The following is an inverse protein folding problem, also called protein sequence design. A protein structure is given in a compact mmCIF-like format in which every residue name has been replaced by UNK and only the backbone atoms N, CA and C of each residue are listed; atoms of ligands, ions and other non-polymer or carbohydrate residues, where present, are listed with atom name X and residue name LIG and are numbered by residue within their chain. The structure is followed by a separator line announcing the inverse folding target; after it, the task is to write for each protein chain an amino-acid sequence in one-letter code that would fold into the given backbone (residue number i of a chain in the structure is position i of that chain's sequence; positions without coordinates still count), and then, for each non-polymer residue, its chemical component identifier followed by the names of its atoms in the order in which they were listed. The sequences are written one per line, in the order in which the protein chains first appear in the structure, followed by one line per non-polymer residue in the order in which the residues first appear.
data_IF_865912562905
#
_entry.id   IF_865912562905
#
_cell.length_a   1.000
_cell.length_b   1.000
_cell.length_c   1.000
_cell.angle_alpha   90.00
_cell.angle_beta   90.00
_cell.angle_gamma   90.00
#
_symmetry.space_group_name_H-M   'P 1'
#
loop_
_entity.id
_entity.type
_entity.pdbx_description
1 polymer ?
#
# COMPACT_ATOMS: atom_id res chain seq x y z
N UNK A 1 20.21 12.99 -1.86
CA UNK A 1 19.82 11.40 -1.64
C UNK A 1 19.57 10.65 -2.23
N UNK A 2 18.79 11.30 -4.10
CA UNK A 2 18.40 10.57 -5.34
C UNK A 2 19.62 9.51 -5.75
N UNK A 3 20.84 10.52 -6.17
CA UNK A 3 22.03 9.66 -6.96
C UNK A 3 22.94 8.60 -6.51
N UNK A 4 22.59 7.67 -5.30
CA UNK A 4 22.38 6.70 -5.31
C UNK A 4 21.79 5.60 -4.60
N UNK A 5 20.59 5.54 -5.35
CA UNK A 5 18.95 4.83 -5.38
C UNK A 5 19.21 3.72 -5.81
N UNK A 6 19.89 2.97 -7.32
CA UNK A 6 19.93 2.38 -7.51
C UNK A 6 20.97 2.08 -8.84
N UNK A 7 21.83 1.41 -8.81
CA UNK A 7 22.48 0.88 -10.40
C UNK A 7 21.41 0.96 -11.74
N UNK A 8 20.61 0.25 -11.28
CA UNK A 8 19.30 0.28 -12.54
C UNK A 8 17.97 1.05 -12.16
N UNK A 9 18.27 2.16 -13.08
CA UNK A 9 17.09 3.36 -13.00
C UNK A 9 15.27 2.20 -13.42
N UNK A 10 14.37 2.49 -12.66
CA UNK A 10 13.24 2.30 -12.68
C UNK A 10 13.34 1.36 -11.91
N UNK A 11 13.88 0.39 -11.43
CA UNK A 11 13.47 -0.82 -10.57
C UNK A 11 12.69 -0.38 -9.41
N UNK A 12 11.24 -0.83 -9.34
CA UNK A 12 10.62 -0.39 -7.81
C UNK A 12 11.33 -1.68 -6.65
N UNK A 13 11.36 -2.37 -6.91
CA UNK A 13 11.97 -3.24 -5.70
C UNK A 13 13.21 -4.11 -6.29
N UNK A 14 14.81 -3.46 -5.91
CA UNK A 14 15.85 -4.31 -6.17
C UNK A 14 15.98 -6.04 -5.63
N UNK A 15 16.68 -6.62 -6.01
CA UNK A 15 16.90 -8.12 -5.56
C UNK A 15 17.49 -8.21 -4.09
N UNK A 16 17.99 -7.44 -3.79
CA UNK A 16 18.36 -7.18 -2.16
C UNK A 16 17.26 -7.17 -0.95
N UNK A 17 16.33 -6.23 -1.56
CA UNK A 17 15.02 -6.11 -0.50
C UNK A 17 14.14 -7.64 -0.63
N UNK A 18 14.78 -8.52 -1.07
CA UNK A 18 14.18 -10.25 -1.05
C UNK A 18 14.72 -10.52 -0.06
N UNK A 19 15.65 -9.59 0.59
CA UNK A 19 16.46 -10.43 2.15
C UNK A 19 16.36 -9.79 3.31
N UNK A 20 14.62 -8.44 3.12
CA UNK A 20 14.23 -8.02 3.90
C UNK A 20 13.07 -9.04 4.95
N UNK A 21 12.91 -8.82 5.91
CA UNK A 21 11.24 -9.77 6.63
C UNK A 21 10.66 -9.29 5.54
N UNK A 22 9.67 -9.31 5.29
CA UNK A 22 8.14 -8.94 4.63
C UNK A 22 7.73 -8.66 5.08
N UNK A 23 6.58 -7.41 5.09
CA UNK A 23 5.78 -7.09 6.41
C UNK A 23 4.51 -8.11 6.47
N UNK A 24 4.43 -7.89 7.53
CA UNK A 24 3.25 -9.09 8.06
C UNK A 24 1.37 -8.29 7.50
N UNK A 25 0.75 -9.38 6.68
CA UNK A 25 -0.15 -9.16 6.61
C UNK A 25 -1.07 -8.23 7.45
N UNK A 26 -1.24 -8.58 8.65
CA UNK A 26 -1.29 -8.03 9.99
C UNK A 26 -1.16 -6.23 10.65
N UNK A 27 -0.23 -6.09 9.50
CA UNK A 27 0.67 -4.75 10.37
C UNK A 27 -0.21 -3.33 10.33
N UNK A 28 -0.63 -3.01 11.06
CA UNK A 28 -1.03 -1.71 11.67
C UNK A 28 -1.38 -0.88 10.56
N UNK A 29 0.06 -0.61 9.47
CA UNK A 29 0.23 0.30 8.76
C UNK A 29 -0.97 -0.13 7.24
N UNK A 30 -0.55 -2.09 7.01
CA UNK A 30 -1.38 -2.34 6.28
C UNK A 30 -2.91 -2.28 6.07
N UNK A 31 -3.48 -2.26 7.49
CA UNK A 31 -4.98 -2.53 7.75
C UNK A 31 -5.43 -1.24 7.78
N UNK A 32 -4.47 0.36 8.16
CA UNK A 32 -5.04 1.17 7.99
C UNK A 32 -4.81 1.85 6.46
N UNK A 33 -4.31 1.26 5.26
CA UNK A 33 -4.42 1.35 4.15
C UNK A 33 -5.64 1.26 3.80
N UNK A 34 -5.71 -0.60 4.26
CA UNK A 34 -7.04 -1.47 3.71
C UNK A 34 -8.30 -0.62 4.43
N UNK A 35 -8.35 0.25 5.44
CA UNK A 35 -8.92 0.83 6.07
C UNK A 35 -9.47 2.41 4.92
N UNK A 36 -8.51 2.78 4.35
CA UNK A 36 -8.43 4.07 3.44
C UNK A 36 -9.36 3.17 2.36
N UNK A 37 -8.97 1.93 1.29
CA UNK A 37 -9.93 1.72 0.70
C UNK A 37 -11.38 1.33 1.03
N UNK A 38 -11.72 1.24 2.10
CA UNK A 38 -13.14 0.83 2.85
C UNK A 38 -13.88 2.61 3.00
N UNK A 39 -13.15 3.66 3.18
CA UNK A 39 -13.28 5.28 3.02
C UNK A 39 -13.03 5.44 1.71
N UNK A 40 -12.57 5.04 1.11
CA UNK A 40 -12.79 5.33 -0.32
C UNK A 40 -14.13 4.89 -1.47
N UNK A 41 -14.55 3.67 -0.81
CA UNK A 41 -15.85 2.84 -0.76
C UNK A 41 -16.94 3.29 -0.91
N UNK A 42 -16.85 4.12 0.23
CA UNK A 42 -18.12 5.19 1.13
C UNK A 42 -17.96 6.63 0.44
N UNK A 43 -17.04 7.24 0.14
CA UNK A 43 -16.85 8.53 -0.07
C UNK A 43 -17.43 8.33 -1.97
N UNK A 44 -17.12 7.48 -2.77
CA UNK A 44 -17.64 6.94 -4.09
C UNK A 44 -19.06 6.66 -3.74
N UNK A 45 -19.76 6.28 -3.50
CA UNK A 45 -21.11 5.50 -3.12
C UNK A 45 -21.94 7.27 -2.46
N UNK A 46 -21.04 7.65 -1.42
CA UNK A 46 -21.81 9.08 -1.05
C UNK A 46 -21.71 10.06 -2.13
N UNK A 47 -20.78 10.30 -3.28
CA UNK A 47 -20.78 11.08 -4.25
C UNK A 47 -21.61 10.67 -5.22
N UNK A 48 -22.04 9.28 -6.06
CA UNK A 48 -23.34 9.23 -6.66
C UNK A 48 -24.36 8.95 -5.83
N UNK A 49 -24.67 9.45 -4.79
CA UNK A 49 -26.12 9.92 -4.14
C UNK A 49 -26.77 7.95 -3.74
N UNK A 50 -25.75 7.13 -3.65
CA UNK A 50 -26.43 5.51 -3.55
C UNK A 50 -26.18 5.53 -2.00
N UNK A 51 -27.24 4.58 -1.47
CA UNK A 51 -27.23 3.98 -0.28
C UNK A 51 -25.45 3.55 0.00
N UNK A 52 -25.14 4.24 1.67
CA UNK A 52 -23.72 4.59 1.46
C UNK A 52 -22.79 3.40 2.02
N UNK A 53 -23.22 1.97 3.09
CA UNK A 53 -23.00 1.21 3.63
C UNK A 53 -23.56 0.25 2.74
N UNK A 54 -24.91 -0.20 1.99
CA UNK A 54 -25.28 -1.06 1.32
C UNK A 54 -25.39 -1.42 -0.07
N UNK A 55 -25.20 -0.44 -0.68
CA UNK A 55 -25.07 0.02 -2.09
C UNK A 55 -23.29 -0.84 -2.81
N UNK A 56 -23.00 -1.95 -3.53
CA UNK A 56 -22.22 -2.27 -4.07
C UNK A 56 -20.81 -2.85 -3.15
N UNK A 57 -21.29 -3.27 -2.71
CA UNK A 57 -20.35 -4.55 -1.87
C UNK A 57 -19.23 -5.28 -2.58
N UNK A 58 -19.31 -5.14 -3.40
CA UNK A 58 -18.44 -5.86 -4.83
C UNK A 58 -17.30 -4.51 -4.47
N UNK A 59 -17.74 -3.62 -5.24
CA UNK A 59 -17.11 -2.40 -5.22
C UNK A 59 -16.22 -1.78 -3.93
N UNK A 60 -16.59 -2.28 -2.67
CA UNK A 60 -16.05 -1.85 -1.38
C UNK A 60 -15.00 -2.60 -1.15
N UNK A 61 -15.08 -3.94 -1.25
CA UNK A 61 -14.66 -5.03 -1.60
C UNK A 61 -13.35 -4.55 -2.33
N UNK A 62 -13.55 -4.75 -4.02
CA UNK A 62 -12.25 -3.99 -4.82
C UNK A 62 -11.80 -3.06 -4.45
N UNK A 63 -12.01 -2.14 -3.53
CA UNK A 63 -11.61 -0.75 -3.36
C UNK A 63 -10.74 -0.78 -2.26
N UNK A 64 -11.29 -2.06 -0.77
CA UNK A 64 -10.11 -2.60 0.00
C UNK A 64 -9.06 -3.20 -0.62
N UNK A 65 -9.40 -4.20 -1.33
CA UNK A 65 -8.58 -5.22 -1.83
C UNK A 65 -7.16 -4.48 -2.74
N UNK A 66 -7.48 -3.68 -3.36
CA UNK A 66 -6.31 -2.52 -4.22
C UNK A 66 -5.71 -1.60 -3.75
N UNK A 67 -6.05 -1.20 -2.26
CA UNK A 67 -5.46 -0.52 -1.50
C UNK A 67 -4.54 -1.41 -0.52
N UNK A 68 -4.90 -2.49 0.20
CA UNK A 68 -4.04 -3.17 0.58
C UNK A 68 -3.37 -3.73 -0.46
N UNK A 69 -3.43 -4.37 -1.37
CA UNK A 69 -2.13 -4.98 -2.50
C UNK A 69 -1.34 -3.20 -2.49
N UNK A 70 -1.93 -2.43 -3.34
CA UNK A 70 -0.76 -1.65 -3.48
C UNK A 70 -0.06 -1.14 -2.48
N UNK A 71 -0.92 -1.22 -1.07
CA UNK A 71 0.00 -0.55 0.25
C UNK A 71 0.82 -1.82 0.81
N UNK A 72 0.75 -2.66 0.43
CA UNK A 72 2.05 -4.17 0.45
C UNK A 72 3.25 -3.63 -0.01
N UNK A 73 3.57 -3.36 -0.82
CA UNK A 73 3.92 -2.93 -1.72
C UNK A 73 5.14 -1.16 -1.35
N UNK A 74 4.07 -0.76 -1.35
CA UNK A 74 4.55 0.86 -0.61
C UNK A 74 5.59 0.46 0.51
N UNK A 75 4.70 -0.15 1.86
CA UNK A 75 5.90 -0.65 3.00
C UNK A 75 6.65 -1.50 2.95
N UNK A 76 6.85 -2.48 1.83
CA UNK A 76 8.01 -2.95 1.30
C UNK A 76 8.94 -1.69 1.05
N UNK A 77 8.61 -1.30 0.61
CA UNK A 77 9.70 -0.24 -0.26
C UNK A 77 10.04 0.96 0.49
N UNK A 78 9.42 1.47 1.54
CA UNK A 78 9.62 1.91 2.87
C UNK A 78 10.30 1.57 3.89
N UNK A 79 10.08 0.11 4.14
CA UNK A 79 11.38 -0.55 5.13
C UNK A 79 12.36 -0.89 4.62
N UNK A 80 12.72 -0.94 2.83
CA UNK A 80 14.24 -1.02 2.75
C UNK A 80 14.56 0.66 2.40
N UNK A 81 13.60 1.48 2.12
CA UNK A 81 14.34 2.88 2.46
C UNK A 81 15.01 3.21 3.44
N UNK A 82 14.64 2.87 4.47
CA UNK A 82 14.77 2.95 6.27
C UNK A 82 16.07 2.59 6.41
N UNK A 83 16.37 1.21 5.60
CA UNK A 83 17.34 -0.01 6.10
C UNK A 83 18.40 1.05 5.46
N UNK A 84 18.39 1.39 4.42
CA UNK A 84 19.70 1.89 3.40
C UNK A 84 20.14 3.49 4.33
N UNK A 85 18.97 4.23 4.98
CA UNK A 85 18.96 5.35 5.83
C UNK A 85 19.78 5.16 7.41
N UNK A 86 19.84 3.87 7.48
CA UNK A 86 20.28 3.54 8.70
C UNK A 86 21.75 2.80 8.35
N UNK A 87 21.84 2.30 7.20
CA UNK A 87 23.28 1.74 6.95
C UNK A 87 24.54 3.22 6.75
N UNK A 88 23.75 3.94 6.47
CA UNK A 88 24.90 5.22 6.26
C UNK A 88 25.45 6.26 7.23
#
# INVERSE_FOLDING_TARGET
MIARRNPEPLRFLPDEARSLPPPKLTDPRLLYIGFLGYCSGLIDNLIRRRPVATAGLHRQLLYITAFFFAGYYLVKLEAYANLYVDTL
#
